data_IF_490827638230
#
_entry.id   IF_490827638230
#
_cell.length_a   1.000
_cell.length_b   1.000
_cell.length_c   1.000
_cell.angle_alpha   90.00
_cell.angle_beta   90.00
_cell.angle_gamma   90.00
#
_symmetry.space_group_name_H-M   'P 1'
#
loop_
_entity.id
_entity.type
_entity.pdbx_description
1 polymer ?
#
# COMPACT_ATOMS: atom_id res chain seq x y z
N UNK A 1 -32.94 -33.34 -1.72
CA UNK A 1 -34.35 -32.18 -1.98
C UNK A 1 -34.10 -30.86 -0.71
N UNK A 2 -33.73 -29.46 -1.15
CA UNK A 2 -33.87 -28.46 -0.67
C UNK A 2 -32.25 -28.14 0.36
N UNK A 3 -31.32 -27.29 0.15
CA UNK A 3 -31.32 -26.18 0.04
C UNK A 3 -29.90 -25.81 -0.65
N UNK A 4 -29.96 -25.31 -1.68
CA UNK A 4 -28.39 -24.46 -2.19
C UNK A 4 -28.59 -23.05 -1.96
N UNK A 5 -27.65 -23.19 -0.22
CA UNK A 5 -27.79 -21.68 0.45
C UNK A 5 -25.90 -21.30 -0.77
N UNK A 6 -26.30 -20.07 -1.52
CA UNK A 6 -25.61 -19.38 -2.61
C UNK A 6 -24.25 -19.20 -1.58
N UNK A 7 -22.80 -20.18 -1.83
CA UNK A 7 -22.21 -19.82 -1.81
C UNK A 7 -21.68 -19.19 -3.10
N UNK A 8 -21.77 -17.41 -3.03
CA UNK A 8 -21.06 -17.02 -4.46
C UNK A 8 -19.57 -16.41 -4.53
N UNK A 9 -18.59 -17.46 -4.19
CA UNK A 9 -17.48 -17.88 -4.30
C UNK A 9 -16.75 -18.81 -4.00
N UNK A 10 -16.47 -20.38 -5.08
CA UNK A 10 -15.52 -21.12 -4.64
C UNK A 10 -14.88 -20.69 -3.70
N UNK A 11 -14.36 -21.09 -3.01
CA UNK A 11 -12.73 -20.84 -1.79
C UNK A 11 -11.91 -21.98 -3.20
N UNK A 12 -11.41 -21.81 -2.94
CA UNK A 12 -9.59 -22.12 -3.60
C UNK A 12 -9.54 -22.89 -2.41
N UNK A 13 -9.33 -24.18 -1.82
CA UNK A 13 -9.04 -24.79 -0.82
C UNK A 13 -7.83 -24.08 -0.39
N UNK A 14 -7.24 -23.40 1.01
CA UNK A 14 -6.42 -22.35 1.60
C UNK A 14 -5.72 -23.58 1.90
N UNK A 15 -3.83 -24.24 0.69
CA UNK A 15 -2.59 -24.53 1.45
C UNK A 15 -1.74 -23.19 1.90
N UNK A 16 -0.88 -24.09 2.64
CA UNK A 16 0.73 -23.25 3.60
C UNK A 16 0.91 -22.10 2.77
N UNK A 17 1.30 -22.23 1.23
CA UNK A 17 1.95 -21.69 0.42
C UNK A 17 0.76 -20.66 -0.03
N UNK A 18 -0.33 -20.82 -0.36
CA UNK A 18 -1.45 -19.66 -0.40
C UNK A 18 -1.27 -18.70 0.60
N UNK A 19 -1.56 -19.47 1.66
CA UNK A 19 -1.53 -18.71 3.32
C UNK A 19 -0.28 -17.58 3.19
N UNK A 20 0.71 -18.11 2.90
CA UNK A 20 1.81 -17.73 2.56
C UNK A 20 2.21 -16.70 1.86
N UNK A 21 1.90 -16.64 0.43
CA UNK A 21 2.03 -15.92 0.04
C UNK A 21 1.17 -15.14 -0.17
N UNK A 22 -0.25 -15.43 -0.07
CA UNK A 22 -0.54 -13.84 0.38
C UNK A 22 -0.15 -12.44 1.26
N UNK A 23 0.04 -12.93 2.47
CA UNK A 23 0.89 -12.24 3.14
C UNK A 23 1.91 -11.77 3.03
N UNK A 24 3.19 -12.42 1.65
CA UNK A 24 4.05 -12.00 1.19
C UNK A 24 3.76 -11.10 0.31
N UNK A 25 2.72 -10.97 -0.74
CA UNK A 25 2.72 -10.39 -1.38
C UNK A 25 1.87 -9.00 -1.27
N UNK A 26 1.22 -8.60 -0.08
CA UNK A 26 0.57 -8.02 0.50
C UNK A 26 1.51 -6.60 1.20
N UNK A 27 3.22 -7.58 1.71
CA UNK A 27 3.77 -6.43 2.22
C UNK A 27 4.84 -6.12 1.18
N UNK A 28 5.12 -7.01 0.63
CA UNK A 28 6.50 -6.60 -0.27
C UNK A 28 5.45 -5.99 -1.63
N UNK A 29 4.46 -5.65 -2.03
CA UNK A 29 3.81 -4.53 -2.43
C UNK A 29 3.50 -3.76 -1.82
N UNK A 30 3.20 -3.57 -0.89
CA UNK A 30 2.98 -2.16 -0.33
C UNK A 30 4.27 -1.61 -0.11
N UNK A 31 5.04 -2.38 0.37
CA UNK A 31 6.71 -1.97 0.62
C UNK A 31 7.40 -1.12 -1.11
N UNK A 32 7.04 -1.88 -1.79
CA UNK A 32 7.17 -1.19 -3.39
C UNK A 32 7.03 -0.45 -3.57
N UNK A 33 5.58 -0.12 -3.94
CA UNK A 33 4.47 1.06 -3.86
C UNK A 33 5.02 2.22 -3.15
N UNK A 34 4.61 2.05 -1.73
CA UNK A 34 4.45 3.23 -1.07
C UNK A 34 6.50 3.80 -0.94
N UNK A 35 7.01 2.63 -0.49
CA UNK A 35 8.78 2.83 -0.50
C UNK A 35 9.10 3.42 -1.55
N UNK A 36 8.88 3.42 -3.03
CA UNK A 36 8.92 3.92 -4.24
C UNK A 36 8.19 5.67 -4.11
N UNK A 37 7.22 5.86 -3.42
CA UNK A 37 6.79 7.02 -3.54
C UNK A 37 6.92 7.61 -2.43
N UNK A 38 7.55 7.55 -1.41
CA UNK A 38 8.63 8.12 -0.32
C UNK A 38 9.62 8.45 -0.79
N UNK A 39 10.01 7.48 -1.11
CA UNK A 39 11.93 7.78 -1.65
C UNK A 39 12.06 9.13 -2.48
N UNK A 40 10.65 9.27 -3.90
CA UNK A 40 10.57 10.13 -4.53
C UNK A 40 10.07 11.51 -3.87
N UNK A 41 9.59 11.52 -2.55
CA UNK A 41 8.98 12.50 -2.05
C UNK A 41 10.21 12.84 -1.20
N UNK A 42 10.98 11.75 -0.86
CA UNK A 42 11.89 12.40 0.28
C UNK A 42 13.42 13.24 -0.81
N UNK A 43 13.63 12.74 -2.22
CA UNK A 43 14.24 13.20 -2.74
C UNK A 43 14.00 14.69 -2.85
N UNK A 44 12.99 15.07 -3.21
CA UNK A 44 12.20 16.45 -3.31
C UNK A 44 12.54 17.32 -2.13
N UNK A 45 12.14 16.47 -0.63
CA UNK A 45 12.55 17.01 0.26
C UNK A 45 13.96 17.43 0.56
N UNK A 46 14.65 16.93 -0.03
CA UNK A 46 16.68 17.04 0.18
C UNK A 46 16.71 18.37 -0.38
N UNK A 47 16.26 18.13 -1.83
CA UNK A 47 16.49 18.97 -2.92
C UNK A 47 16.12 20.80 -1.92
N UNK A 48 15.06 21.25 -1.97
CA UNK A 48 14.45 22.11 -1.26
C UNK A 48 15.30 22.70 -0.12
N UNK A 49 15.32 21.50 0.78
CA UNK A 49 16.02 21.89 2.58
C UNK A 49 17.27 22.42 1.87
N UNK A 50 18.13 21.80 0.84
CA UNK A 50 19.56 22.59 0.87
C UNK A 50 19.35 23.76 0.27
N UNK A 51 19.48 24.68 0.67
CA UNK A 51 19.28 26.35 0.15
C UNK A 51 20.73 26.72 -0.69
N UNK A 52 21.50 26.05 -0.59
CA UNK A 52 23.01 25.83 -1.61
C UNK A 52 23.32 25.36 -2.56
N UNK A 53 24.18 26.07 -3.42
CA UNK A 53 24.37 26.38 -4.72
C UNK A 53 25.15 25.14 -5.45
N UNK A 54 24.86 24.01 -4.61
CA UNK A 54 25.48 22.50 -5.20
C UNK A 54 24.26 21.44 -5.63
N UNK A 55 24.16 21.96 -6.81
CA UNK A 55 23.61 20.59 -7.25
C UNK A 55 23.77 18.97 -6.72
N UNK A 56 22.86 18.75 -5.74
CA UNK A 56 23.10 17.13 -5.38
C UNK A 56 22.71 16.66 -6.38
N UNK A 57 23.15 16.08 -7.47
CA UNK A 57 23.20 14.73 -8.25
C UNK A 57 22.77 13.46 -7.94
N UNK A 58 21.46 13.01 -7.51
CA UNK A 58 21.45 11.91 -6.76
C UNK A 58 20.69 11.18 -8.30
N UNK A 59 21.55 10.17 -8.16
CA UNK A 59 21.23 9.39 -9.13
C UNK A 59 20.08 8.10 -9.47
N UNK A 60 19.46 7.83 -10.15
CA UNK A 60 18.19 7.02 -10.08
C UNK A 60 18.47 5.56 -9.14
N UNK A 61 19.99 5.13 -9.55
CA UNK A 61 20.97 4.17 -9.47
C UNK A 61 20.96 3.86 -7.81
N UNK A 62 21.12 5.16 -7.40
CA UNK A 62 20.91 5.33 -6.30
C UNK A 62 19.81 5.11 -5.02
N UNK A 63 18.46 5.97 -5.78
CA UNK A 63 16.99 5.98 -5.36
C UNK A 63 16.49 4.10 -5.40
N UNK A 64 17.01 3.46 -6.54
CA UNK A 64 16.81 1.76 -6.67
C UNK A 64 17.31 1.12 -5.52
N UNK A 65 19.08 1.58 -5.17
CA UNK A 65 19.55 0.82 -4.04
C UNK A 65 19.12 0.86 -2.80
N UNK A 66 18.29 2.09 -2.48
CA UNK A 66 17.55 2.29 -1.18
C UNK A 66 16.44 2.19 -1.14
N UNK A 67 15.81 1.47 -2.41
CA UNK A 67 13.99 1.16 -2.21
C UNK A 67 14.59 -0.87 -2.12
N UNK A 68 15.77 -0.86 -3.39
CA UNK A 68 15.96 -2.48 -2.85
C UNK A 68 16.25 -2.88 -1.09
N UNK A 69 16.86 -1.82 -0.67
CA UNK A 69 17.16 -2.49 1.12
C UNK A 69 15.65 -1.89 1.99
N UNK A 70 15.14 -1.53 1.50
CA UNK A 70 13.51 -1.01 1.93
C UNK A 70 13.27 -2.70 1.95
N UNK A 71 12.99 -3.28 0.77
CA UNK A 71 12.32 -4.67 0.38
C UNK A 71 13.16 -5.65 1.18
N UNK A 72 14.45 -5.63 0.67
CA UNK A 72 15.47 -6.56 1.66
C UNK A 72 14.97 -6.82 3.09
N UNK A 73 14.70 -5.52 3.76
CA UNK A 73 14.49 -5.37 5.34
C UNK A 73 13.02 -5.82 5.53
N UNK A 74 11.24 -5.62 4.55
CA UNK A 74 10.78 -6.19 4.51
C UNK A 74 10.43 -7.76 4.05
N UNK A 75 11.36 -8.21 3.10
CA UNK A 75 11.52 -9.73 3.07
C UNK A 75 11.69 -10.26 3.98
N UNK A 76 13.08 -9.78 5.07
CA UNK A 76 13.81 -10.08 5.97
C UNK A 76 12.91 -10.52 7.62
N UNK A 77 11.73 -9.39 7.53
CA UNK A 77 10.92 -9.71 8.37
C UNK A 77 9.78 -10.81 8.39
N UNK A 78 9.65 -10.81 6.71
CA UNK A 78 8.54 -12.13 6.40
C UNK A 78 9.32 -13.51 6.56
N UNK A 79 10.39 -13.32 6.25
CA UNK A 79 11.68 -15.13 6.51
C UNK A 79 11.23 -15.28 7.59
N UNK A 80 11.43 -14.34 8.66
CA UNK A 80 11.79 -14.39 10.44
C UNK A 80 10.10 -15.05 10.62
N UNK A 81 9.41 -14.51 9.95
CA UNK A 81 7.79 -14.62 10.47
C UNK A 81 7.78 -16.16 9.72
N UNK A 82 7.72 -16.34 8.58
CA UNK A 82 7.41 -18.57 8.43
C UNK A 82 8.52 -19.07 8.97
N UNK A 83 9.22 -18.97 9.53
CA UNK A 83 10.53 -19.33 9.82
C UNK A 83 10.05 -19.78 11.72
N UNK A 84 9.91 -18.75 12.37
CA UNK A 84 9.40 -18.72 13.72
C UNK A 84 8.07 -19.06 13.68
N UNK A 85 7.19 -18.65 12.62
CA UNK A 85 5.51 -18.98 13.06
C UNK A 85 5.01 -18.89 11.69
N UNK A 86 4.86 -20.64 11.22
CA UNK A 86 4.80 -20.95 10.29
C UNK A 86 2.99 -20.75 9.47
N UNK A 87 2.11 -20.29 8.50
CA UNK A 87 1.08 -19.87 8.70
C UNK A 87 0.37 -21.47 8.55
N UNK A 88 -0.78 -21.70 9.43
CA UNK A 88 -1.52 -22.86 9.35
C UNK A 88 -2.59 -22.84 9.16
N UNK A 89 -3.64 -23.67 8.24
CA UNK A 89 -4.48 -23.48 8.02
C UNK A 89 -5.40 -24.41 8.68
N UNK A 90 -6.19 -23.38 9.18
CA UNK A 90 -7.73 -23.67 10.44
C UNK A 90 -8.83 -23.89 9.96
N UNK A 91 -9.52 -24.60 10.65
CA UNK A 91 -10.89 -25.36 9.76
C UNK A 91 -11.97 -24.55 10.92
N UNK A 92 -12.13 -23.45 10.51
CA UNK A 92 -13.46 -22.32 10.69
C UNK A 92 -14.99 -22.82 11.06
N UNK A 93 -15.51 -23.03 11.51
CA UNK A 93 -16.90 -23.07 11.18
C UNK A 93 -17.98 -22.13 11.61
N UNK A 94 -18.88 -22.18 10.51
CA UNK A 94 -19.46 -20.47 9.98
C UNK A 94 -20.80 -21.17 10.58
N UNK A 95 -21.91 -19.71 11.27
CA UNK A 95 -22.97 -20.10 12.11
C UNK A 95 -23.74 -21.55 11.81
N UNK A 96 -23.67 -21.90 10.36
CA UNK A 96 -23.90 -22.85 8.91
C UNK A 96 -24.04 -24.14 9.47
N UNK A 97 -22.39 -24.33 10.29
CA UNK A 97 -21.67 -25.70 10.13
C UNK A 97 -21.11 -25.67 9.31
N UNK A 98 -20.94 -25.08 8.37
CA UNK A 98 -20.20 -25.22 7.07
C UNK A 98 -18.72 -25.08 7.89
N UNK A 99 -17.88 -26.33 7.32
CA UNK A 99 -16.62 -25.78 7.11
C UNK A 99 -15.80 -25.15 6.43
N UNK A 100 -15.15 -23.97 6.96
CA UNK A 100 -14.81 -23.08 5.98
C UNK A 100 -13.17 -23.12 6.07
N UNK A 101 -12.13 -23.63 5.64
CA UNK A 101 -10.71 -23.15 5.74
C UNK A 101 -10.34 -21.99 5.53
N UNK A 102 -9.47 -21.37 6.60
CA UNK A 102 -9.23 -20.05 6.67
C UNK A 102 -7.47 -20.54 7.33
N UNK A 103 -6.99 -19.27 6.49
CA UNK A 103 -5.20 -19.00 7.26
C UNK A 103 -5.49 -18.44 8.44
N UNK A 104 -5.10 -18.77 9.26
CA UNK A 104 -4.99 -18.74 10.45
C UNK A 104 -4.33 -17.01 10.55
N UNK A 105 -4.78 -15.98 11.11
CA UNK A 105 -4.89 -14.77 11.58
C UNK A 105 -4.10 -14.72 12.95
N UNK A 106 -2.73 -14.61 13.38
CA UNK A 106 -1.78 -14.68 14.79
C UNK A 106 -1.16 -12.89 14.74
N UNK A 107 -0.96 -13.21 16.07
CA UNK A 107 -0.10 -11.42 16.63
C UNK A 107 1.08 -10.74 15.85
N UNK A 108 1.32 -11.77 14.83
CA UNK A 108 2.29 -11.59 13.83
C UNK A 108 1.71 -10.45 12.52
N UNK A 109 0.53 -10.51 12.33
CA UNK A 109 -0.23 -9.80 11.32
C UNK A 109 -0.40 -8.71 11.71
N UNK A 110 -0.90 -8.45 13.06
CA UNK A 110 -0.85 -7.00 14.06
C UNK A 110 0.52 -6.43 13.73
N UNK A 111 1.21 -6.99 14.25
CA UNK A 111 2.63 -6.18 14.53
C UNK A 111 2.60 -5.57 12.83
N UNK A 112 3.27 -6.64 11.65
CA UNK A 112 3.02 -5.52 10.88
C UNK A 112 1.79 -5.04 9.87
N UNK A 113 0.68 -5.00 10.08
CA UNK A 113 0.05 -3.54 10.08
C UNK A 113 0.33 -2.19 11.19
N UNK A 114 0.42 -2.43 12.04
CA UNK A 114 1.41 -1.74 13.01
C UNK A 114 2.72 -0.42 12.51
N UNK A 115 3.34 -1.60 11.75
CA UNK A 115 4.20 -1.64 11.05
C UNK A 115 4.25 -0.75 9.59
N UNK A 116 3.08 -0.85 9.44
CA UNK A 116 2.59 -0.25 7.97
C UNK A 116 1.84 1.00 8.41
N UNK A 117 1.36 1.18 9.45
CA UNK A 117 0.46 2.47 9.70
C UNK A 117 1.73 3.38 10.23
N UNK A 118 2.68 2.96 11.02
CA UNK A 118 4.04 3.49 11.54
C UNK A 118 4.71 4.24 9.83
N UNK A 119 4.95 3.81 8.94
CA UNK A 119 5.41 3.56 7.87
C UNK A 119 4.73 4.91 7.31
N UNK A 120 3.73 4.81 7.16
CA UNK A 120 2.71 6.17 6.57
C UNK A 120 2.98 7.13 7.10
N UNK A 121 2.84 7.05 8.57
CA UNK A 121 2.71 8.19 9.23
C UNK A 121 4.49 9.21 8.81
N UNK A 122 5.20 8.63 8.63
CA UNK A 122 6.85 9.06 8.23
C UNK A 122 6.72 9.51 7.14
N UNK A 123 5.82 8.92 6.33
CA UNK A 123 5.38 9.12 4.92
C UNK A 123 5.00 10.40 4.92
N UNK A 124 3.58 10.88 5.87
CA UNK A 124 2.97 12.03 5.73
C UNK A 124 3.83 13.27 6.22
N UNK A 125 4.45 13.06 7.12
CA UNK A 125 5.55 13.66 7.83
C UNK A 125 6.49 14.20 6.65
N UNK A 126 6.79 13.29 5.68
CA UNK A 126 7.64 14.36 3.99
C UNK A 126 6.98 14.67 3.31
N UNK A 127 5.81 14.38 3.54
CA UNK A 127 4.38 14.71 2.44
C UNK A 127 4.43 16.55 3.27
N UNK A 128 3.95 16.42 4.26
CA UNK A 128 3.93 17.83 5.18
C UNK A 128 5.17 18.71 4.92
N UNK A 129 6.04 18.29 4.95
CA UNK A 129 7.83 19.12 4.54
C UNK A 129 7.51 19.69 3.48
N UNK A 130 7.16 18.65 2.03
CA UNK A 130 7.42 19.25 0.67
C UNK A 130 6.42 19.62 0.04
N UNK A 131 4.77 20.19 1.11
CA UNK A 131 4.02 20.94 0.09
C UNK A 131 4.35 22.36 0.50
N UNK A 132 5.02 22.57 1.42
CA UNK A 132 5.49 24.16 0.89
C UNK A 132 6.51 24.52 -0.22
N UNK A 133 6.79 23.52 -0.94
CA UNK A 133 7.23 23.98 -1.89
C UNK A 133 6.38 24.56 -3.02
N UNK A 134 7.07 25.59 -3.65
CA UNK A 134 6.25 26.17 -4.84
C UNK A 134 5.57 25.31 -5.97
N UNK A 135 4.27 25.82 -6.26
CA UNK A 135 2.67 24.85 -7.25
C UNK A 135 3.70 24.61 -8.31
N UNK A 136 4.85 24.65 -8.81
CA UNK A 136 5.47 24.16 -9.95
C UNK A 136 5.48 22.60 -9.85
N UNK A 137 5.08 21.83 -9.29
CA UNK A 137 5.73 20.46 -8.40
C UNK A 137 4.17 20.19 -7.82
N UNK A 138 2.61 20.12 -8.59
CA UNK A 138 1.78 19.63 -8.74
C UNK A 138 1.48 18.31 -8.48
N UNK A 139 2.68 17.18 -8.70
CA UNK A 139 3.18 15.90 -8.77
C UNK A 139 2.99 15.25 -7.30
N UNK A 140 3.60 16.08 -6.73
CA UNK A 140 4.03 16.34 -5.17
C UNK A 140 2.17 16.27 -4.27
N UNK A 141 1.30 16.55 -4.73
CA UNK A 141 0.61 17.03 -4.07
C UNK A 141 -0.76 15.66 -4.22
N UNK A 142 -0.50 14.92 -5.42
CA UNK A 142 -0.93 13.50 -5.78
C UNK A 142 -0.62 12.80 -4.84
N UNK A 143 0.64 12.65 -4.96
CA UNK A 143 1.45 11.61 -3.98
C UNK A 143 1.17 11.60 -2.41
N UNK A 144 0.79 12.83 -1.80
CA UNK A 144 0.52 13.41 -0.85
C UNK A 144 -1.16 12.91 -0.53
N UNK A 145 -1.91 12.68 -1.76
CA UNK A 145 -3.53 12.69 -1.72
C UNK A 145 -3.26 10.67 -1.47
N UNK A 146 -2.24 9.81 -2.23
CA UNK A 146 -2.18 9.08 -2.17
C UNK A 146 -2.08 8.32 -0.94
N UNK A 147 -1.08 8.62 -0.55
CA UNK A 147 -0.47 8.33 1.28
C UNK A 147 -1.28 8.67 2.27
N UNK A 148 -2.22 9.72 1.55
CA UNK A 148 -3.30 9.94 2.97
C UNK A 148 -4.80 8.81 2.59
N UNK A 149 -4.78 8.76 1.42
CA UNK A 149 -6.16 7.32 1.40
C UNK A 149 -5.89 6.30 1.71
N UNK A 150 -4.36 5.84 1.57
CA UNK A 150 -4.29 4.23 2.12
C UNK A 150 -4.09 4.72 3.59
N UNK A 151 -3.32 5.97 4.25
CA UNK A 151 -3.29 5.85 5.79
C UNK A 151 -4.83 5.43 5.95
N UNK A 152 -5.54 6.41 5.64
CA UNK A 152 -6.91 6.16 6.34
C UNK A 152 -7.43 4.55 5.90
N UNK A 153 -7.32 4.73 4.71
CA UNK A 153 -8.12 2.86 4.34
C UNK A 153 -7.74 1.96 5.82
N UNK A 154 -6.29 1.96 5.71
CA UNK A 154 -5.58 1.17 6.51
C UNK A 154 -5.85 0.93 7.36
N UNK A 155 -5.97 2.52 8.55
CA UNK A 155 -6.56 2.51 9.90
C UNK A 155 -8.09 2.06 9.99
N UNK A 156 -8.55 2.79 9.22
CA UNK A 156 -10.26 1.55 8.70
C UNK A 156 -10.21 -0.01 8.77
N UNK A 157 -9.45 -0.40 8.32
CA UNK A 157 -9.57 -2.30 7.63
C UNK A 157 -8.62 -2.87 9.54
N UNK A 158 -8.06 -2.01 9.99
CA UNK A 158 -7.12 -2.63 11.15
C UNK A 158 -8.15 -1.97 12.37
N UNK A 159 -8.57 -1.26 12.55
CA UNK A 159 -10.35 -1.00 13.03
C UNK A 159 -11.28 -1.47 13.39
N UNK A 160 -11.77 -2.26 11.92
CA UNK A 160 -13.01 -3.25 11.62
C UNK A 160 -12.37 -4.01 11.65
N UNK A 161 -11.35 -4.81 12.20
CA UNK A 161 -10.77 -6.55 12.34
C UNK A 161 -10.93 -6.40 13.58
N UNK A 162 -10.58 -5.74 14.54
CA UNK A 162 -10.50 -5.47 15.93
C UNK A 162 -11.73 -5.71 16.23
N UNK A 163 -12.79 -5.06 16.11
CA UNK A 163 -14.26 -4.87 15.93
C UNK A 163 -14.84 -6.50 15.66
N UNK A 164 -14.41 -6.94 14.45
CA UNK A 164 -15.33 -8.09 13.70
C UNK A 164 -14.27 -9.43 13.82
N UNK A 165 -13.53 -9.34 15.19
CA UNK A 165 -13.15 -10.47 15.72
C UNK A 165 -13.81 -11.44 16.32
N UNK A 166 -14.79 -10.76 17.07
CA UNK A 166 -15.72 -11.20 18.14
C UNK A 166 -17.00 -11.71 17.71
N UNK A 167 -17.40 -11.67 15.97
CA UNK A 167 -18.33 -13.03 15.80
C UNK A 167 -18.22 -13.10 14.52
N UNK A 168 -17.29 -13.08 13.89
CA UNK A 168 -16.82 -13.26 12.65
C UNK A 168 -17.77 -14.29 11.80
N UNK A 169 -17.76 -13.97 10.79
CA UNK A 169 -19.10 -14.37 9.59
C UNK A 169 -17.53 -14.09 8.57
N UNK A 170 -16.80 -15.38 7.81
CA UNK A 170 -15.73 -15.37 7.08
C UNK A 170 -16.16 -14.50 5.57
N UNK A 171 -17.22 -14.74 4.76
CA UNK A 171 -17.70 -13.99 3.93
C UNK A 171 -17.64 -12.05 4.10
N UNK A 172 -17.93 -11.99 5.31
CA UNK A 172 -18.21 -10.21 5.61
C UNK A 172 -16.49 -9.77 5.86
N UNK A 173 -15.83 -10.43 6.33
CA UNK A 173 -14.11 -10.48 6.34
C UNK A 173 -13.87 -10.30 4.58
N UNK A 174 -14.00 -11.26 4.03
CA UNK A 174 -13.67 -11.30 2.58
C UNK A 174 -14.22 -10.21 1.95
N UNK A 175 -15.16 -9.28 1.97
CA UNK A 175 -15.70 -8.12 1.30
C UNK A 175 -14.70 -7.62 1.81
N UNK A 176 -14.54 -7.10 3.39
CA UNK A 176 -13.84 -6.41 3.56
C UNK A 176 -12.57 -5.85 2.84
N UNK A 177 -11.97 -6.75 3.34
CA UNK A 177 -10.67 -7.04 2.17
C UNK A 177 -10.22 -6.58 1.18
N UNK A 178 -11.36 -7.52 -0.01
CA UNK A 178 -11.51 -6.90 -1.28
C UNK A 178 -11.90 -5.42 -1.65
N UNK A 179 -12.44 -4.74 -0.94
CA UNK A 179 -13.39 -3.31 -0.97
C UNK A 179 -11.90 -2.71 -0.66
N UNK A 180 -11.33 -2.97 0.35
CA UNK A 180 -9.67 -2.10 0.30
C UNK A 180 -9.38 -2.04 -0.04
N UNK A 181 -8.55 -3.00 -0.24
CA UNK A 181 -7.83 -3.62 -1.81
C UNK A 181 -8.13 -3.14 -3.11
N UNK A 182 -9.15 -3.14 -3.56
CA UNK A 182 -9.77 -2.60 -5.01
C UNK A 182 -10.06 -1.06 -4.84
N UNK A 183 -10.37 -0.40 -3.36
CA UNK A 183 -10.26 0.91 -3.44
C UNK A 183 -8.80 1.28 -3.26
N UNK A 184 -7.85 1.04 -2.70
CA UNK A 184 -6.54 1.05 -2.85
C UNK A 184 -6.09 1.59 -4.22
N UNK A 185 -5.59 0.06 -4.76
CA UNK A 185 -5.10 -0.09 -5.70
C UNK A 185 -5.93 1.01 -6.82
N UNK A 186 -7.38 1.04 -7.00
CA UNK A 186 -7.96 1.98 -8.22
C UNK A 186 -7.63 3.33 -7.63
N UNK A 187 -7.44 3.42 -6.64
CA UNK A 187 -7.42 5.20 -6.50
C UNK A 187 -5.63 6.02 -6.52
N UNK A 188 -4.93 4.56 -6.00
CA UNK A 188 -3.50 5.01 -6.21
C UNK A 188 -3.42 5.29 -8.06
N UNK A 189 -3.63 4.41 -8.87
CA UNK A 189 -3.44 3.84 -10.02
C UNK A 189 -3.89 5.44 -10.75
N UNK A 190 -5.30 6.00 -10.72
CA UNK A 190 -5.71 6.96 -10.77
C UNK A 190 -4.99 8.44 -10.82
N UNK A 191 -4.10 8.47 -9.29
CA UNK A 191 -4.13 9.53 -8.98
C UNK A 191 -2.53 9.74 -9.44
N UNK A 192 -1.51 8.44 -9.04
CA UNK A 192 -0.14 8.88 -10.19
C UNK A 192 -0.68 8.76 -11.75
N UNK A 193 -1.41 8.16 -12.70
CA UNK A 193 -1.57 7.97 -14.42
C UNK A 193 -2.08 9.81 -14.32
N UNK A 194 -3.19 9.98 -13.30
CA UNK A 194 -3.68 11.18 -13.61
C UNK A 194 -2.63 12.48 -13.33
N UNK A 195 -2.08 12.23 -12.39
CA UNK A 195 -0.70 13.25 -12.36
C UNK A 195 0.29 13.33 -13.56
N UNK A 196 0.37 12.45 -14.16
CA UNK A 196 1.12 12.26 -15.41
C UNK A 196 0.57 12.88 -16.75
N UNK A 197 -0.86 12.35 -16.89
CA UNK A 197 -1.73 13.11 -18.09
C UNK A 197 -1.44 14.24 -18.08
N UNK A 198 -1.72 15.02 -16.54
CA UNK A 198 -1.97 16.90 -16.33
C UNK A 198 -0.79 17.48 -16.82
N UNK A 199 0.34 16.77 -16.09
CA UNK A 199 1.73 17.23 -16.50
C UNK A 199 1.77 17.45 -17.88
N UNK A 200 1.36 16.24 -18.47
CA UNK A 200 1.94 16.29 -19.76
C UNK A 200 0.97 17.46 -21.00
N UNK A 201 0.39 16.99 -20.28
CA UNK A 201 -0.60 18.74 -21.12
C UNK A 201 0.38 20.05 -21.12
N UNK A 202 0.06 20.30 -19.43
CA UNK A 202 0.65 21.51 -18.83
C UNK A 202 2.05 22.03 -19.79
N UNK A 203 2.73 20.90 -19.79
CA UNK A 203 4.24 20.99 -20.18
C UNK A 203 3.92 21.24 -21.60
N UNK A 204 3.02 20.67 -22.77
CA UNK A 204 3.01 20.59 -24.05
C UNK A 204 2.09 22.44 -24.28
N UNK A 205 1.17 23.02 -23.28
CA UNK A 205 0.50 24.42 -23.38
C UNK A 205 1.94 25.38 -22.93
N UNK A 206 2.53 25.03 -22.48
CA UNK A 206 3.63 26.05 -21.88
C UNK A 206 4.58 25.94 -23.25
N UNK A 207 4.86 24.48 -23.38
CA UNK A 207 5.64 24.54 -25.16
C UNK A 207 5.10 25.33 -26.41
N UNK A 208 3.36 24.92 -26.54
CA UNK A 208 3.09 25.90 -27.21
C UNK A 208 2.57 27.12 -26.94
N UNK A 209 2.37 27.38 -25.83
CA UNK A 209 2.61 28.70 -25.80
C UNK A 209 4.05 30.16 -25.99
N UNK A 210 5.18 29.29 -25.56
CA UNK A 210 6.35 29.55 -25.72
C UNK A 210 6.67 29.47 -27.50
N UNK A 211 6.18 28.58 -28.23
CA UNK A 211 6.26 28.72 -29.78
C UNK A 211 5.40 29.42 -30.20
N UNK A 212 4.63 30.22 -29.66
CA UNK A 212 3.81 31.52 -29.82
C UNK A 212 3.82 32.73 -29.29
N UNK A 213 5.50 32.83 -28.99
CA UNK A 213 6.28 34.04 -28.32
C UNK A 213 7.09 34.36 -28.92
N UNK A 214 7.55 33.49 -30.24
CA UNK A 214 8.36 33.86 -31.36
C UNK A 214 7.63 34.05 -32.32
#
# INVERSE_FOLDING_TARGET
MSESKETIVTYPRPNIVTCTSRVWLREIGFALVYGALMLKTWRISVIFRVRSAKAVKITDLDLLKRLGVILAIFAMALLIRTLVAPPKVIIGRTADNLKAYLCQTDWWDHFFSIMEVVFLIWGIRLCIVVRKAPSEFNEAKFISMAIYNEFLLSVFLNVSMLFLSSPANPDLLYIIFFCHTQLSVTLLLCLIFGSKRKLKKVMMYKKASSLFVC
#
